data_IF_749789619960
#
_entry.id   IF_749789619960
#
_cell.length_a   1.000
_cell.length_b   1.000
_cell.length_c   1.000
_cell.angle_alpha   90.00
_cell.angle_beta   90.00
_cell.angle_gamma   90.00
#
_symmetry.space_group_name_H-M   'P 1'
#
loop_
_entity.id
_entity.type
_entity.pdbx_description
1 polymer ?
#
# COMPACT_ATOMS: atom_id res chain seq x y z
N UNK A 1 25.36 -30.65 -27.08
CA UNK A 1 24.33 -31.73 -26.34
C UNK A 1 23.14 -30.58 -26.21
N UNK A 2 21.94 -30.87 -27.42
CA UNK A 2 20.61 -30.13 -28.19
C UNK A 2 19.74 -30.78 -26.49
N UNK A 3 19.36 -29.81 -25.58
CA UNK A 3 18.27 -30.40 -24.43
C UNK A 3 16.67 -30.36 -25.57
N UNK A 4 16.58 -31.53 -25.81
CA UNK A 4 15.15 -31.49 -26.80
C UNK A 4 14.00 -30.78 -26.14
N UNK A 5 13.10 -30.08 -26.92
CA UNK A 5 12.12 -29.04 -26.62
C UNK A 5 12.64 -27.38 -25.88
N UNK A 6 13.50 -27.25 -26.41
CA UNK A 6 13.93 -26.18 -25.99
C UNK A 6 13.90 -25.33 -26.71
N UNK A 7 14.03 -25.24 -27.95
CA UNK A 7 13.52 -24.65 -28.97
C UNK A 7 13.10 -25.32 -30.39
N UNK A 8 12.40 -26.10 -30.13
CA UNK A 8 11.45 -26.69 -30.75
C UNK A 8 9.91 -27.05 -29.76
N UNK A 9 8.75 -26.73 -30.96
CA UNK A 9 7.22 -27.41 -30.17
C UNK A 9 7.06 -28.46 -29.80
N UNK A 10 6.98 -29.05 -28.75
CA UNK A 10 6.35 -30.08 -28.49
C UNK A 10 5.22 -30.39 -29.02
N UNK A 11 4.57 -31.84 -29.88
CA UNK A 11 3.77 -32.00 -30.74
C UNK A 11 2.67 -32.05 -29.91
N UNK A 12 2.50 -32.39 -29.05
CA UNK A 12 1.25 -32.48 -27.90
C UNK A 12 0.62 -31.34 -27.70
N UNK A 13 1.32 -30.33 -27.39
CA UNK A 13 1.48 -29.03 -26.23
C UNK A 13 1.32 -27.62 -27.37
N UNK A 14 1.94 -27.71 -28.94
CA UNK A 14 2.41 -26.69 -29.42
C UNK A 14 3.24 -25.68 -28.95
N UNK A 15 3.77 -25.93 -27.40
CA UNK A 15 4.69 -25.11 -27.28
C UNK A 15 6.13 -25.53 -26.50
N UNK A 16 6.95 -24.31 -26.46
CA UNK A 16 8.35 -24.93 -26.06
C UNK A 16 8.48 -25.05 -24.41
N UNK A 17 8.83 -26.15 -23.89
CA UNK A 17 9.67 -26.05 -21.81
C UNK A 17 9.08 -24.60 -21.80
N UNK A 18 10.04 -24.00 -21.85
CA UNK A 18 10.53 -22.54 -21.56
C UNK A 18 8.58 -21.61 -20.87
N UNK A 19 8.22 -21.40 -22.04
CA UNK A 19 6.72 -21.04 -22.20
C UNK A 19 5.71 -21.87 -20.94
N UNK A 20 5.96 -22.86 -20.96
CA UNK A 20 4.93 -23.95 -19.82
C UNK A 20 5.63 -23.60 -18.62
N UNK A 21 6.97 -23.24 -18.65
CA UNK A 21 7.34 -22.25 -17.08
C UNK A 21 7.31 -21.27 -16.51
N UNK A 22 7.17 -20.62 -17.42
CA UNK A 22 6.64 -19.03 -16.92
C UNK A 22 5.24 -19.28 -17.05
N UNK A 23 4.17 -20.04 -17.51
CA UNK A 23 2.74 -20.49 -16.91
C UNK A 23 2.50 -20.80 -15.88
N UNK A 24 3.55 -21.89 -15.59
CA UNK A 24 3.48 -22.45 -14.22
C UNK A 24 3.65 -21.40 -12.88
N UNK A 25 5.10 -20.56 -13.09
CA UNK A 25 5.21 -19.58 -12.54
C UNK A 25 4.56 -18.63 -12.22
N UNK A 26 4.19 -18.05 -12.93
CA UNK A 26 2.31 -17.12 -12.74
C UNK A 26 1.09 -17.70 -12.37
N UNK A 27 1.16 -19.25 -12.41
CA UNK A 27 0.12 -19.49 -11.46
C UNK A 27 0.80 -20.14 -10.15
N UNK A 28 1.85 -20.20 -9.89
CA UNK A 28 1.85 -20.71 -8.59
C UNK A 28 2.32 -18.70 -7.49
N UNK A 29 2.62 -17.51 -8.70
CA UNK A 29 2.91 -16.18 -8.07
C UNK A 29 0.92 -15.84 -7.39
N UNK A 30 0.01 -16.51 -8.21
CA UNK A 30 -1.79 -15.89 -8.47
C UNK A 30 -2.21 -16.90 -7.05
N UNK A 31 -1.27 -18.33 -6.66
CA UNK A 31 -1.73 -18.81 -5.03
C UNK A 31 -1.06 -18.14 -4.16
N UNK A 32 0.23 -17.30 -4.24
CA UNK A 32 0.95 -17.33 -3.13
C UNK A 32 -0.02 -15.76 -3.04
N UNK A 33 0.01 -14.71 -4.13
CA UNK A 33 -0.88 -13.46 -3.83
C UNK A 33 -2.59 -13.73 -3.12
N UNK A 34 -3.08 -14.97 -3.66
CA UNK A 34 -4.73 -15.58 -3.08
C UNK A 34 -4.19 -15.95 -1.56
N UNK A 35 -3.26 -16.64 -1.35
CA UNK A 35 -2.51 -16.89 0.19
C UNK A 35 -2.74 -15.04 0.91
N UNK A 36 -1.91 -14.31 0.66
CA UNK A 36 -1.85 -12.96 1.11
C UNK A 36 -3.50 -12.27 1.34
N UNK A 37 -3.77 -12.38 -0.07
CA UNK A 37 -5.44 -11.57 -0.13
C UNK A 37 -6.29 -12.31 1.19
N UNK A 38 -6.12 -13.98 1.13
CA UNK A 38 -7.09 -14.75 2.13
C UNK A 38 -6.78 -13.97 3.64
N UNK A 39 -5.45 -14.23 3.96
CA UNK A 39 -5.04 -13.30 5.30
C UNK A 39 -5.53 -11.71 5.60
N UNK A 40 -5.76 -11.08 4.66
CA UNK A 40 -5.77 -9.80 4.37
C UNK A 40 -7.66 -9.55 4.61
N UNK A 41 -8.38 -10.44 4.06
CA UNK A 41 -10.13 -10.72 4.24
C UNK A 41 -10.26 -11.64 5.61
N UNK A 42 -9.54 -12.42 6.38
CA UNK A 42 -9.41 -12.95 7.45
C UNK A 42 -9.59 -12.12 8.52
N UNK A 43 -8.30 -10.99 8.24
CA UNK A 43 -8.05 -9.89 9.52
C UNK A 43 -9.58 -8.82 9.65
N UNK A 44 -9.56 -8.83 7.86
CA UNK A 44 -10.57 -7.69 8.32
C UNK A 44 -12.36 -8.15 8.49
N UNK A 45 -12.74 -9.75 8.61
CA UNK A 45 -13.56 -9.89 9.20
C UNK A 45 -13.13 -10.05 10.64
N UNK A 46 -12.10 -10.92 10.88
CA UNK A 46 -11.81 -10.71 12.56
C UNK A 46 -12.05 -9.95 13.33
N UNK A 47 -11.83 -8.60 13.09
CA UNK A 47 -11.19 -7.26 13.37
C UNK A 47 -13.11 -6.71 14.00
N UNK A 48 -12.81 -6.07 15.40
CA UNK A 48 -13.61 -6.16 15.84
C UNK A 48 -14.63 -5.00 15.37
N UNK A 49 -15.60 -4.33 15.61
CA UNK A 49 -16.71 -3.23 14.84
C UNK A 49 -15.78 -1.85 15.39
N UNK A 50 -15.22 -0.76 14.88
CA UNK A 50 -14.28 0.00 15.04
C UNK A 50 -12.81 0.23 15.41
N UNK A 51 -12.22 -1.04 15.28
CA UNK A 51 -10.89 -1.13 15.78
C UNK A 51 -10.35 -1.29 14.43
N UNK A 52 -10.68 -1.74 13.00
CA UNK A 52 -9.87 -2.00 11.85
C UNK A 52 -9.59 -0.14 11.25
N UNK A 53 -7.93 -0.61 11.00
CA UNK A 53 -7.14 0.53 10.93
C UNK A 53 -7.92 1.87 9.64
N UNK A 54 -8.43 2.67 9.67
CA UNK A 54 -9.04 4.01 8.87
C UNK A 54 -7.68 4.94 8.01
N UNK A 55 -7.81 5.51 6.91
CA UNK A 55 -7.42 6.44 6.61
C UNK A 55 -5.83 6.85 6.57
N UNK A 56 -5.23 5.27 6.98
CA UNK A 56 -3.77 5.37 6.85
C UNK A 56 -3.35 5.15 5.05
N UNK A 57 -4.10 4.93 4.53
CA UNK A 57 -3.75 5.66 2.77
C UNK A 57 -4.14 6.91 1.77
N UNK A 58 -2.52 7.51 1.31
CA UNK A 58 -3.23 8.48 0.25
C UNK A 58 -3.99 7.88 -1.10
N UNK A 59 -4.99 8.56 -1.13
CA UNK A 59 -5.41 7.70 -1.77
C UNK A 59 -5.14 8.32 -3.68
N UNK A 60 -5.02 9.51 -3.56
CA UNK A 60 -4.66 10.28 -4.62
C UNK A 60 -3.53 10.07 -5.51
N UNK A 61 -2.33 9.45 -3.97
CA UNK A 61 -0.73 8.68 -4.38
C UNK A 61 -0.80 7.59 -4.90
N UNK A 62 -1.77 6.92 -4.27
CA UNK A 62 -2.35 5.61 -4.47
C UNK A 62 -2.49 4.87 -5.84
N UNK A 63 -3.91 6.36 -6.62
CA UNK A 63 -4.04 6.20 -7.95
C UNK A 63 -3.32 6.20 -8.98
N UNK A 64 -2.49 7.47 -9.08
CA UNK A 64 -1.40 8.53 -9.40
C UNK A 64 -0.28 6.61 -9.44
N UNK A 65 -0.17 5.92 -8.96
CA UNK A 65 1.21 5.00 -8.97
C UNK A 65 0.47 3.78 -9.55
N UNK A 66 -0.84 3.34 -9.36
CA UNK A 66 -1.18 2.46 -10.42
C UNK A 66 -1.72 3.23 -11.53
N UNK A 67 -1.83 4.30 -12.01
CA UNK A 67 -1.85 4.71 -13.44
C UNK A 67 -0.01 4.40 -13.86
N UNK A 68 0.45 4.69 -13.19
CA UNK A 68 1.80 4.56 -14.06
C UNK A 68 2.20 3.21 -14.25
N UNK A 69 1.60 2.26 -13.55
CA UNK A 69 1.65 0.55 -13.62
C UNK A 69 1.16 0.47 -15.22
N UNK A 70 -0.02 0.77 -15.04
CA UNK A 70 -1.27 0.62 -16.25
C UNK A 70 -0.55 1.10 -17.13
N UNK A 71 0.02 2.18 -17.31
CA UNK A 71 0.66 3.06 -18.27
C UNK A 71 2.08 1.74 -19.02
N UNK A 72 2.80 1.44 -17.89
CA UNK A 72 3.98 0.76 -18.35
C UNK A 72 3.46 -0.68 -18.66
N UNK A 73 2.47 -1.57 -18.50
CA UNK A 73 2.17 -2.39 -19.05
C UNK A 73 1.66 -1.99 -20.47
N UNK A 74 0.89 -1.23 -21.10
CA UNK A 74 1.06 -0.56 -22.43
C UNK A 74 2.08 -0.40 -23.53
N UNK A 75 3.38 -0.07 -22.35
CA UNK A 75 4.92 0.10 -23.09
C UNK A 75 5.61 -1.10 -23.33
N UNK A 76 5.20 -2.20 -22.62
CA UNK A 76 5.51 -3.67 -22.54
C UNK A 76 4.91 -3.76 -23.91
N UNK A 77 3.59 -3.90 -24.23
CA UNK A 77 3.02 -4.48 -25.43
C UNK A 77 3.81 -3.76 -26.27
N UNK A 78 3.66 -2.37 -26.35
CA UNK A 78 4.10 -1.56 -27.84
C UNK A 78 5.72 -1.79 -28.04
N UNK A 79 6.36 -2.87 -27.04
CA UNK A 79 8.07 -2.61 -26.76
C UNK A 79 7.89 -4.30 -27.49
N UNK A 80 7.07 -4.86 -27.40
CA UNK A 80 6.66 -6.05 -28.23
C UNK A 80 6.29 -6.64 -29.46
N UNK A 81 5.30 -5.41 -29.78
CA UNK A 81 4.95 -5.23 -30.97
C UNK A 81 5.76 -4.58 -31.97
N UNK A 82 6.73 -3.86 -31.82
CA UNK A 82 7.50 -2.88 -32.13
C UNK A 82 9.01 -3.95 -32.59
N UNK A 83 9.13 -4.69 -31.60
CA UNK A 83 10.58 -6.31 -32.16
C UNK A 83 9.76 -7.22 -32.98
N UNK A 84 8.69 -7.13 -33.05
CA UNK A 84 7.82 -7.99 -34.21
C UNK A 84 7.76 -7.44 -35.54
N UNK A 85 7.75 -6.12 -35.24
CA UNK A 85 8.00 -5.27 -36.42
C UNK A 85 9.47 -4.94 -37.13
N UNK A 86 10.45 -5.47 -36.76
CA UNK A 86 11.24 -5.10 -36.35
C UNK A 86 12.52 -3.62 -36.05
N UNK A 87 11.44 -2.95 -35.48
CA UNK A 87 11.82 -1.76 -35.08
C UNK A 87 12.70 -1.77 -34.03
N UNK A 88 13.71 -2.18 -34.26
CA UNK A 88 14.15 -1.85 -33.01
C UNK A 88 14.74 -0.94 -32.14
N UNK A 89 14.94 0.55 -33.00
CA UNK A 89 14.73 1.94 -32.08
C UNK A 89 13.82 2.15 -31.16
N UNK A 90 12.26 1.96 -31.90
CA UNK A 90 11.31 2.33 -31.27
C UNK A 90 11.43 1.36 -29.80
N UNK A 91 11.77 -0.05 -30.35
CA UNK A 91 11.50 -1.20 -29.06
C UNK A 91 12.38 -0.71 -28.26
N UNK A 92 13.67 -0.01 -28.57
CA UNK A 92 14.77 0.56 -26.88
C UNK A 92 13.89 1.46 -26.76
N UNK A 93 13.37 2.37 -26.72
CA UNK A 93 12.64 3.41 -26.64
C UNK A 93 11.64 3.32 -25.23
N UNK A 94 10.57 2.03 -26.03
CA UNK A 94 9.81 1.29 -25.49
C UNK A 94 9.83 0.62 -24.07
N UNK A 95 11.31 0.17 -23.93
CA UNK A 95 11.69 -0.50 -23.16
C UNK A 95 12.13 0.25 -22.00
N UNK A 96 12.89 1.20 -22.19
CA UNK A 96 13.70 2.50 -21.39
C UNK A 96 12.28 3.00 -20.84
N UNK A 97 11.23 3.46 -21.34
CA UNK A 97 10.16 3.76 -20.86
C UNK A 97 9.43 3.12 -19.94
N UNK A 98 9.34 1.81 -19.86
CA UNK A 98 8.88 0.66 -19.19
C UNK A 98 9.80 1.17 -17.80
N UNK A 99 10.53 0.71 -18.26
CA UNK A 99 11.94 0.56 -16.48
C UNK A 99 11.70 1.54 -15.63
N UNK A 100 12.04 2.66 -16.38
CA UNK A 100 11.53 4.02 -16.17
C UNK A 100 10.37 4.55 -14.91
N UNK A 101 9.30 3.98 -15.70
CA UNK A 101 8.21 3.52 -14.93
C UNK A 101 8.21 3.07 -13.03
N UNK A 102 8.71 1.59 -13.82
CA UNK A 102 8.87 0.65 -12.81
C UNK A 102 10.02 1.25 -11.53
N UNK A 103 10.99 2.35 -12.17
CA UNK A 103 12.08 2.98 -11.25
C UNK A 103 10.91 4.17 -10.57
N UNK A 104 9.89 4.99 -11.00
CA UNK A 104 9.46 5.67 -10.30
C UNK A 104 8.15 5.53 -9.47
N UNK A 105 7.73 4.22 -9.46
CA UNK A 105 6.61 3.30 -8.90
C UNK A 105 7.82 2.92 -7.35
N UNK A 106 8.68 2.63 -7.48
CA UNK A 106 9.60 2.10 -6.43
C UNK A 106 10.19 3.57 -5.62
N UNK A 107 10.76 4.69 -6.50
CA UNK A 107 11.28 5.98 -5.52
C UNK A 107 9.74 6.43 -4.97
N UNK A 108 8.63 6.18 -5.85
CA UNK A 108 7.55 6.79 -5.18
C UNK A 108 6.82 6.13 -3.68
N UNK A 109 6.73 4.62 -4.08
CA UNK A 109 6.47 3.43 -2.52
C UNK A 109 7.51 4.01 -1.25
N UNK A 110 9.41 3.57 -2.34
CA UNK A 110 9.97 3.36 -0.95
C UNK A 110 10.12 4.92 -0.27
N UNK A 111 10.33 5.89 -0.76
CA UNK A 111 10.58 7.11 -0.77
C UNK A 111 9.83 8.26 0.33
N UNK A 112 8.79 8.01 -0.44
CA UNK A 112 7.46 8.94 -0.26
C UNK A 112 6.72 8.19 1.11
N UNK A 113 5.66 7.46 0.24
CA UNK A 113 4.89 6.46 1.44
C UNK A 113 5.33 5.25 2.79
N UNK A 114 6.20 4.62 2.40
CA UNK A 114 6.77 3.98 3.49
C UNK A 114 7.61 4.36 4.57
N UNK A 115 8.08 5.89 4.43
CA UNK A 115 9.12 6.50 5.74
C UNK A 115 7.74 7.15 6.28
N UNK A 116 6.97 7.31 5.99
CA UNK A 116 5.51 7.90 6.80
C UNK A 116 4.84 7.06 7.29
N UNK A 117 4.81 5.89 7.19
CA UNK A 117 4.33 4.86 7.95
C UNK A 117 5.08 4.04 8.60
N UNK A 118 6.42 4.24 8.91
CA UNK A 118 7.23 3.83 10.01
C UNK A 118 7.45 4.80 10.93
N UNK A 119 7.17 5.84 10.75
CA UNK A 119 6.99 6.98 11.98
C UNK A 119 5.66 7.51 12.25
N UNK A 120 4.71 6.74 12.40
CA UNK A 120 3.31 6.57 12.73
C UNK A 120 3.20 5.76 13.79
N UNK A 121 2.67 5.41 15.10
CA UNK A 121 2.46 4.65 15.82
C UNK A 121 0.91 4.71 16.61
N UNK A 122 0.47 3.46 16.91
CA UNK A 122 -0.84 3.45 17.51
C UNK A 122 -0.84 3.07 18.91
N UNK A 123 -1.56 2.88 19.64
CA UNK A 123 -1.33 2.48 21.13
C UNK A 123 -2.81 2.02 21.22
N UNK A 124 -2.82 1.07 21.65
CA UNK A 124 -4.07 0.41 22.27
C UNK A 124 -4.39 0.14 23.69
N UNK A 125 -5.38 0.65 24.10
CA UNK A 125 -5.51 1.24 25.75
C UNK A 125 -6.75 0.18 26.17
N UNK A 126 -5.95 -0.44 26.96
CA UNK A 126 -6.94 -1.68 27.95
C UNK A 126 -8.16 -1.23 27.91
N UNK A 127 -9.59 -1.36 28.14
CA UNK A 127 -11.01 -1.37 28.49
C UNK A 127 -11.10 -0.31 30.08
N UNK A 128 -10.23 -1.07 31.09
CA UNK A 128 -9.90 -0.49 32.92
C UNK A 128 -9.60 0.71 32.62
N UNK A 129 -8.41 1.37 31.54
CA UNK A 129 -7.59 2.76 31.68
C UNK A 129 -8.70 3.42 31.02
N UNK A 130 -10.09 3.29 29.94
CA UNK A 130 -10.60 4.63 29.05
C UNK A 130 -10.63 5.70 29.64
N UNK A 131 -11.31 5.36 30.93
CA UNK A 131 -11.64 7.04 31.82
C UNK A 131 -10.58 8.00 32.01
N UNK A 132 -9.44 7.09 32.28
CA UNK A 132 -8.21 8.20 32.35
C UNK A 132 -8.29 8.99 31.34
N UNK A 133 -8.19 8.18 29.39
CA UNK A 133 -8.05 8.78 28.38
C UNK A 133 -9.15 9.53 27.46
N UNK A 134 -10.16 9.56 28.45
CA UNK A 134 -11.25 10.05 27.70
C UNK A 134 -11.16 11.30 27.16
N UNK A 135 -10.38 12.51 27.64
CA UNK A 135 -10.28 13.55 27.20
C UNK A 135 -9.98 13.76 25.91
N UNK A 136 -8.99 12.82 25.50
CA UNK A 136 -8.22 12.30 24.22
C UNK A 136 -9.34 11.34 23.42
N UNK A 137 -10.00 10.77 23.78
CA UNK A 137 -10.99 9.68 22.69
C UNK A 137 -12.19 10.64 22.53
N UNK A 138 -12.05 11.28 23.63
CA UNK A 138 -13.94 11.76 22.94
C UNK A 138 -15.27 10.84 22.83
N UNK A 139 -15.03 9.63 23.68
CA UNK A 139 -16.17 8.47 23.79
C UNK A 139 -17.59 8.79 24.28
N UNK A 140 -17.45 9.48 24.82
CA UNK A 140 -18.97 10.17 25.63
C UNK A 140 -19.84 10.98 24.65
N UNK A 141 -19.01 11.79 24.12
CA UNK A 141 -19.90 12.62 22.67
C UNK A 141 -20.23 11.62 21.46
N UNK A 142 -19.07 10.34 21.21
CA UNK A 142 -19.68 9.87 20.39
C UNK A 142 -21.02 9.16 20.65
N UNK A 143 -20.65 8.14 21.91
CA UNK A 143 -21.94 7.76 22.76
C UNK A 143 -23.05 8.52 22.43
N UNK A 144 -23.49 9.70 22.53
CA UNK A 144 -24.71 10.39 22.14
C UNK A 144 -24.91 10.23 20.68
N UNK A 145 -24.32 10.16 19.88
CA UNK A 145 -24.14 10.25 18.19
C UNK A 145 -24.50 8.44 18.05
N UNK A 146 -24.24 7.82 18.44
CA UNK A 146 -24.45 5.81 18.62
C UNK A 146 -23.69 5.87 17.72
N UNK A 147 -22.38 6.18 18.27
CA UNK A 147 -21.13 5.65 17.40
C UNK A 147 -20.03 5.44 18.69
N UNK A 148 -19.64 3.35 18.30
CA UNK A 148 -18.71 2.89 19.03
C UNK A 148 -17.59 3.91 19.60
N UNK A 149 -17.27 3.12 21.10
CA UNK A 149 -16.02 3.86 21.32
C UNK A 149 -14.67 3.46 20.74
N UNK A 150 -13.94 4.95 20.97
CA UNK A 150 -12.93 4.99 20.04
C UNK A 150 -11.46 3.78 21.55
N UNK A 151 -10.95 3.01 21.19
CA UNK A 151 -10.19 2.15 22.10
C UNK A 151 -8.51 2.45 22.03
N UNK A 152 -8.36 3.27 20.87
CA UNK A 152 -6.81 3.65 20.42
C UNK A 152 -6.17 4.92 20.21
N UNK A 153 -5.26 5.09 20.74
CA UNK A 153 -4.29 6.70 19.97
C UNK A 153 -3.36 6.85 19.39
N UNK A 154 -4.14 7.19 18.01
CA UNK A 154 -3.06 7.04 17.12
C UNK A 154 -1.99 8.80 16.80
N UNK A 155 -0.53 8.53 17.24
CA UNK A 155 0.29 9.55 16.91
C UNK A 155 1.49 9.20 15.68
N UNK A 156 2.86 10.74 16.04
CA UNK A 156 3.76 10.38 14.95
C UNK A 156 4.88 10.47 16.40
N UNK A 157 6.04 9.48 15.72
CA UNK A 157 7.55 9.87 16.44
C UNK A 157 7.57 11.40 16.37
N UNK A 158 7.89 12.59 17.54
CA UNK A 158 7.91 13.75 17.03
C UNK A 158 9.79 14.19 17.31
N UNK A 159 10.31 13.02 17.80
CA UNK A 159 11.95 13.05 18.01
C UNK A 159 12.61 11.94 18.03
N UNK A 160 13.53 11.75 17.21
CA UNK A 160 14.48 10.36 16.99
C UNK A 160 15.58 10.89 17.70
N UNK A 161 15.56 11.14 19.22
CA UNK A 161 16.73 11.05 19.67
C UNK A 161 16.80 10.12 20.60
N UNK A 162 17.90 9.47 20.61
CA UNK A 162 18.12 7.89 20.56
C UNK A 162 18.18 7.27 22.59
N UNK A 163 17.79 8.17 22.85
CA UNK A 163 17.63 7.88 24.44
C UNK A 163 15.99 7.86 24.90
N UNK A 164 15.03 8.37 24.67
CA UNK A 164 13.69 8.77 24.87
C UNK A 164 12.97 8.79 23.95
N UNK A 165 11.90 7.64 23.88
CA UNK A 165 10.97 7.96 22.97
C UNK A 165 9.80 8.79 23.36
N UNK A 166 10.08 9.84 22.53
CA UNK A 166 8.80 11.47 23.32
C UNK A 166 7.39 10.83 22.20
N UNK A 167 6.11 10.74 22.67
CA UNK A 167 5.23 10.11 22.17
C UNK A 167 4.39 11.58 22.19
N UNK A 168 4.41 11.85 21.28
CA UNK A 168 3.22 13.45 21.17
C UNK A 168 2.07 12.77 20.29
N UNK A 169 0.67 13.09 21.21
CA UNK A 169 -0.60 12.84 20.58
C UNK A 169 -0.51 13.68 19.65
N UNK A 170 -0.73 13.12 18.26
CA UNK A 170 -1.47 13.72 17.18
C UNK A 170 -2.28 15.10 16.98
N UNK A 171 -2.22 16.33 17.18
CA UNK A 171 -2.64 17.41 17.65
C UNK A 171 -3.55 17.74 16.62
N UNK A 172 -3.85 17.14 15.46
CA UNK A 172 -4.89 16.75 14.47
C UNK A 172 -6.24 15.44 14.89
N UNK A 173 -5.69 14.46 15.52
CA UNK A 173 -6.30 13.67 15.73
C UNK A 173 -6.99 13.97 17.43
N UNK A 174 -5.99 14.32 18.48
CA UNK A 174 -6.40 14.90 19.72
C UNK A 174 -7.27 15.63 20.41
N UNK A 175 -7.74 16.58 19.38
CA UNK A 175 -9.18 17.58 19.59
C UNK A 175 -10.46 16.57 19.51
N UNK A 176 -11.09 15.84 20.22
CA UNK A 176 -12.48 15.28 19.97
C UNK A 176 -13.38 16.64 19.92
N UNK A 177 -13.34 17.86 20.12
CA UNK A 177 -14.32 19.01 19.92
C UNK A 177 -14.27 19.18 18.33
N UNK A 178 -13.27 19.26 17.43
CA UNK A 178 -13.27 19.42 15.94
C UNK A 178 -14.30 18.97 15.11
N UNK A 179 -15.11 18.62 14.74
CA UNK A 179 -16.47 17.94 13.97
C UNK A 179 -15.46 18.10 12.22
N UNK A 180 -14.68 18.84 11.70
CA UNK A 180 -13.28 18.67 10.66
C UNK A 180 -12.91 17.47 10.76
N UNK A 181 -12.46 16.69 12.59
CA UNK A 181 -11.62 16.02 12.66
C UNK A 181 -12.08 14.67 13.17
N UNK A 182 -13.34 14.24 13.29
CA UNK A 182 -13.76 13.32 14.15
C UNK A 182 -13.43 12.24 12.85
N UNK A 183 -12.58 11.93 11.96
CA UNK A 183 -12.08 10.81 11.44
C UNK A 183 -11.65 11.66 9.79
N UNK A 184 -10.89 11.27 8.97
CA UNK A 184 -9.35 10.94 8.30
C UNK A 184 -9.88 12.64 6.81
N UNK A 185 -8.95 13.78 6.99
CA UNK A 185 -8.86 14.95 6.39
C UNK A 185 -7.59 14.41 5.30
N UNK A 186 -8.19 14.28 3.92
CA UNK A 186 -7.20 13.87 3.07
C UNK A 186 -6.82 14.71 1.90
N UNK A 187 -6.40 16.05 2.95
CA UNK A 187 -5.60 16.80 2.21
C UNK A 187 -4.19 17.01 3.20
N UNK A 188 -3.41 17.20 2.48
CA UNK A 188 -2.25 17.05 3.34
C UNK A 188 -2.10 18.57 4.02
N UNK A 189 -2.08 18.87 5.25
CA UNK A 189 -2.56 19.84 5.87
C UNK A 189 -0.73 20.05 5.81
N UNK A 190 -0.49 21.58 5.63
CA UNK A 190 1.09 22.09 5.83
C UNK A 190 1.26 21.69 7.07
N UNK A 191 3.14 21.06 6.63
CA UNK A 191 3.62 21.30 8.49
C UNK A 191 3.68 22.62 9.16
N UNK A 192 2.76 22.58 10.34
CA UNK A 192 2.56 23.63 11.09
C UNK A 192 3.50 24.20 11.50
N UNK A 193 4.42 25.56 11.31
CA UNK A 193 5.65 25.99 11.75
C UNK A 193 5.44 26.31 13.24
N UNK A 194 5.20 25.57 13.67
CA UNK A 194 5.07 25.68 15.52
C UNK A 194 6.32 24.56 15.79
#
# INVERSE_FOLDING_TARGET
>A
MEIPYTISTRPDTGLWNAKIGIWLFLASEVMLFGGLFSAYIFLRIDAAPGMWPHGLLNVPVGTMNTAILILSSVTVVLAWASLKMRRYRAYWWYMLATISCGVIFLTVKLAYEWPQKFEHFGAYIKPEALGKYEKYLGNERRAEKGLEPRIEITGHLHSQNSKEYEVALDPVNAEPDNPAMDRPHFFPLPVTDK
#
